data_IF_112056512163
#
_entry.id   IF_112056512163
#
_cell.length_a   1.000
_cell.length_b   1.000
_cell.length_c   1.000
_cell.angle_alpha   90.00
_cell.angle_beta   90.00
_cell.angle_gamma   90.00
#
_symmetry.space_group_name_H-M   'P 1'
#
loop_
_entity.id
_entity.type
_entity.pdbx_description
1 polymer ?
#
# COMPACT_ATOMS: atom_id res chain seq x y z
N UNK A 1 73.85 -12.37 9.57
CA UNK A 1 74.26 -13.25 11.04
C UNK A 1 73.32 -13.20 11.97
N UNK A 2 72.29 -14.05 12.21
CA UNK A 2 71.15 -13.87 13.25
C UNK A 2 70.06 -12.78 12.11
N UNK A 3 68.89 -13.55 12.72
CA UNK A 3 68.12 -14.96 12.38
C UNK A 3 68.17 -15.00 14.06
N UNK A 4 67.34 -15.80 14.81
CA UNK A 4 65.84 -16.30 13.99
C UNK A 4 64.28 -15.88 15.32
N UNK A 5 63.52 -15.83 15.41
CA UNK A 5 62.28 -16.54 14.55
C UNK A 5 61.48 -15.70 14.09
N UNK A 6 59.83 -16.11 13.22
CA UNK A 6 59.40 -17.29 12.84
C UNK A 6 58.16 -17.33 13.88
N UNK A 7 56.96 -18.44 13.14
CA UNK A 7 55.61 -18.57 14.29
C UNK A 7 54.34 -17.31 14.11
N UNK A 8 53.27 -17.28 13.80
CA UNK A 8 52.49 -18.09 12.70
C UNK A 8 50.62 -17.82 13.07
N UNK A 9 50.11 -17.30 12.53
CA UNK A 9 48.65 -18.42 12.45
C UNK A 9 47.35 -17.56 11.23
N UNK A 10 46.92 -18.57 10.56
CA UNK A 10 45.55 -18.30 9.95
C UNK A 10 44.61 -17.19 8.67
N UNK A 11 45.11 -17.25 7.83
CA UNK A 11 43.65 -16.66 7.32
C UNK A 11 42.58 -16.84 7.44
N UNK A 12 41.70 -16.34 7.79
CA UNK A 12 40.32 -16.86 7.89
C UNK A 12 39.04 -15.83 6.83
N UNK A 13 38.42 -16.47 6.27
CA UNK A 13 37.20 -16.24 5.58
C UNK A 13 35.87 -15.58 5.91
N UNK A 14 35.44 -14.86 6.67
CA UNK A 14 34.52 -13.46 6.91
C UNK A 14 33.84 -12.73 6.34
N UNK A 15 33.27 -12.70 4.99
CA UNK A 15 31.89 -13.29 5.08
C UNK A 15 30.46 -12.72 6.15
N UNK A 16 30.96 -11.76 6.96
CA UNK A 16 29.80 -11.09 7.27
C UNK A 16 29.62 -9.79 6.60
N UNK A 17 28.52 -10.48 5.66
CA UNK A 17 27.50 -9.46 4.46
C UNK A 17 26.56 -8.46 5.87
N UNK A 18 26.97 -7.21 6.09
CA UNK A 18 25.96 -6.24 6.73
C UNK A 18 24.75 -6.07 6.14
N UNK A 19 24.03 -7.60 6.09
CA UNK A 19 22.87 -7.36 6.01
C UNK A 19 21.95 -5.77 5.70
N UNK A 20 21.74 -4.83 5.32
CA UNK A 20 21.39 -3.63 5.63
C UNK A 20 19.58 -3.98 5.55
N UNK A 21 19.24 -3.80 6.55
CA UNK A 21 18.01 -4.41 6.59
C UNK A 21 17.16 -3.82 6.16
N UNK A 22 16.41 -4.69 4.93
CA UNK A 22 15.17 -4.22 4.15
C UNK A 22 14.14 -4.68 5.05
N UNK A 23 13.87 -3.72 5.66
CA UNK A 23 12.19 -3.23 6.21
C UNK A 23 11.33 -3.59 5.00
N UNK A 24 11.26 -4.97 5.01
CA UNK A 24 10.01 -5.48 4.69
C UNK A 24 8.65 -4.70 5.61
N UNK A 25 8.29 -3.75 4.99
CA UNK A 25 6.93 -3.07 5.26
C UNK A 25 6.11 -4.41 4.91
N UNK A 26 5.45 -5.34 6.35
CA UNK A 26 4.46 -6.14 6.32
C UNK A 26 3.69 -5.61 5.35
N UNK A 27 3.43 -6.46 4.87
CA UNK A 27 1.79 -5.99 3.69
C UNK A 27 1.10 -6.71 4.75
N UNK A 28 -0.14 -5.68 5.51
CA UNK A 28 -0.74 -5.73 6.60
C UNK A 28 -2.01 -6.08 5.51
N UNK A 29 -2.43 -7.19 5.00
CA UNK A 29 -3.12 -7.44 4.03
C UNK A 29 -4.35 -6.09 4.52
N UNK A 30 -5.25 -6.18 3.22
CA UNK A 30 -6.66 -4.87 3.60
C UNK A 30 -7.47 -5.44 5.01
N UNK A 31 -7.88 -6.71 5.07
CA UNK A 31 -8.84 -7.59 6.61
C UNK A 31 -7.72 -7.16 7.31
N UNK A 32 -6.35 -7.19 7.48
CA UNK A 32 -5.99 -6.61 8.77
C UNK A 32 -6.03 -5.53 9.46
N UNK A 33 -6.25 -4.39 8.05
CA UNK A 33 -6.31 -3.17 8.33
C UNK A 33 -7.77 -2.65 8.83
N UNK A 34 -8.73 -3.67 7.96
CA UNK A 34 -10.16 -3.91 8.93
C UNK A 34 -10.55 -3.90 10.37
N UNK A 35 -9.72 -4.67 10.85
CA UNK A 35 -9.42 -5.65 12.14
C UNK A 35 -8.57 -4.50 12.94
N UNK A 36 -7.69 -3.77 12.61
CA UNK A 36 -6.68 -2.40 12.96
C UNK A 36 -7.94 -1.18 13.20
N UNK A 37 -9.13 -1.20 12.33
CA UNK A 37 -10.19 0.11 12.55
C UNK A 37 -11.73 -0.61 13.21
N UNK A 38 -11.66 -1.59 13.48
CA UNK A 38 -12.80 -2.38 14.78
C UNK A 38 -13.97 -2.60 13.66
N UNK A 39 -13.60 -2.96 12.35
CA UNK A 39 -14.76 -3.23 11.45
C UNK A 39 -15.30 -4.36 10.82
N UNK A 40 -14.10 -5.27 11.46
CA UNK A 40 -14.49 -6.43 11.63
C UNK A 40 -13.47 -7.08 12.50
N UNK A 41 -14.67 -8.24 13.04
CA UNK A 41 -14.28 -9.15 14.38
C UNK A 41 -13.70 -10.66 13.99
N UNK A 42 -12.64 -11.43 14.73
CA UNK A 42 -12.14 -12.78 14.77
C UNK A 42 -14.37 -13.57 14.86
N UNK A 43 -14.97 -13.26 15.69
CA UNK A 43 -16.48 -13.90 15.58
C UNK A 43 -16.94 -14.15 14.36
N UNK A 44 -16.93 -13.25 13.30
CA UNK A 44 -17.00 -13.22 11.90
C UNK A 44 -17.16 -14.26 11.27
N UNK A 45 -16.39 -15.69 11.29
CA UNK A 45 -15.61 -16.46 10.30
C UNK A 45 -17.29 -17.50 10.54
N UNK A 46 -18.26 -17.49 9.91
CA UNK A 46 -19.43 -18.25 9.86
C UNK A 46 -19.80 -18.52 8.91
N UNK A 47 -19.87 -19.73 8.02
CA UNK A 47 -20.46 -20.37 7.09
C UNK A 47 -21.02 -19.37 5.87
N UNK A 48 -20.28 -18.89 5.09
CA UNK A 48 -21.07 -18.58 3.83
C UNK A 48 -21.72 -19.27 2.80
N UNK A 49 -22.93 -19.21 2.70
CA UNK A 49 -23.41 -19.87 1.66
C UNK A 49 -23.55 -18.60 0.44
N UNK A 50 -23.46 -19.51 -0.68
CA UNK A 50 -22.98 -18.44 -1.88
C UNK A 50 -25.00 -17.44 -2.43
N UNK A 51 -25.27 -17.08 -1.91
CA UNK A 51 -25.50 -16.10 -2.62
C UNK A 51 -25.03 -14.98 -3.31
N UNK A 52 -25.65 -14.65 -4.49
CA UNK A 52 -24.35 -14.26 -5.49
C UNK A 52 -24.60 -12.20 -5.51
N UNK A 53 -24.07 -12.06 -3.85
CA UNK A 53 -24.00 -10.44 -3.62
C UNK A 53 -23.86 -10.51 -2.26
N UNK A 54 -22.78 -9.34 -1.65
CA UNK A 54 -22.61 -9.09 -0.11
C UNK A 54 -23.78 -9.08 0.32
N UNK A 55 -23.84 -9.50 2.23
CA UNK A 55 -24.81 -9.01 2.63
C UNK A 55 -25.22 -7.65 3.18
N UNK A 56 -25.96 -7.48 4.00
CA UNK A 56 -26.15 -5.83 4.22
C UNK A 56 -25.26 -5.84 5.74
N UNK A 57 -24.31 -5.01 5.77
CA UNK A 57 -23.85 -5.00 6.91
C UNK A 57 -22.20 -5.79 7.08
N UNK A 58 -22.12 -6.84 5.80
CA UNK A 58 -20.83 -7.58 6.00
C UNK A 58 -19.45 -6.61 5.72
N UNK A 59 -18.62 -7.25 5.52
CA UNK A 59 -17.49 -6.90 5.06
C UNK A 59 -17.18 -6.81 3.21
N UNK A 60 -17.88 -7.74 3.01
CA UNK A 60 -17.85 -7.80 1.27
C UNK A 60 -18.73 -6.87 0.69
N UNK A 61 -19.73 -5.81 1.60
CA UNK A 61 -20.53 -4.67 1.25
C UNK A 61 -19.67 -3.86 1.45
N UNK A 62 -19.09 -3.38 2.71
CA UNK A 62 -17.91 -2.76 2.11
C UNK A 62 -16.81 -2.28 0.83
N UNK A 63 -16.54 -3.52 0.83
CA UNK A 63 -15.47 -3.74 -0.53
C UNK A 63 -16.52 -3.30 -1.48
N UNK A 64 -17.49 -3.48 -2.01
CA UNK A 64 -18.31 -3.45 -3.12
C UNK A 64 -18.52 -2.30 -3.12
N UNK A 65 -18.98 -1.16 -2.51
CA UNK A 65 -18.70 0.16 -1.78
C UNK A 65 -17.43 1.01 -2.18
N UNK A 66 -16.34 0.44 -1.79
CA UNK A 66 -15.14 1.11 -1.58
C UNK A 66 -15.14 0.79 -3.52
N UNK A 67 -14.76 -0.20 -4.09
CA UNK A 67 -14.22 -0.19 -5.25
C UNK A 67 -14.86 0.41 -5.97
N UNK A 68 -16.75 0.56 -5.72
CA UNK A 68 -17.47 1.32 -6.47
C UNK A 68 -17.18 2.79 -6.29
N UNK A 69 -16.86 3.38 -5.61
CA UNK A 69 -16.35 4.97 -4.86
C UNK A 69 -14.98 5.21 -5.65
N UNK A 70 -14.24 4.51 -5.66
CA UNK A 70 -12.83 4.33 -6.14
C UNK A 70 -12.47 4.39 -7.60
N UNK A 71 -13.93 3.75 -8.21
CA UNK A 71 -13.92 3.60 -9.49
C UNK A 71 -14.55 4.92 -9.80
N UNK A 72 -15.77 5.30 -9.18
CA UNK A 72 -16.55 6.41 -9.76
C UNK A 72 -15.33 7.88 -9.44
N UNK A 73 -14.76 7.79 -8.40
CA UNK A 73 -13.19 8.62 -8.51
C UNK A 73 -12.10 9.09 -9.79
N UNK A 74 -11.75 7.32 -10.04
CA UNK A 74 -11.16 7.25 -11.16
C UNK A 74 -11.45 7.46 -12.67
N UNK A 75 -12.99 7.52 -13.12
CA UNK A 75 -13.41 7.84 -13.86
C UNK A 75 -14.13 8.86 -14.44
N UNK A 76 -14.26 9.81 -13.24
CA UNK A 76 -14.79 11.18 -12.83
C UNK A 76 -14.21 12.15 -14.45
N UNK A 77 -15.76 12.46 -15.23
CA UNK A 77 -15.59 13.37 -15.91
C UNK A 77 -14.53 14.75 -15.88
N UNK A 78 -13.65 14.88 -17.44
CA UNK A 78 -13.32 15.91 -17.21
C UNK A 78 -13.88 16.87 -17.13
N UNK A 79 -13.95 18.13 -16.66
CA UNK A 79 -14.78 19.55 -17.02
C UNK A 79 -13.84 20.02 -17.87
N UNK A 80 -14.18 20.67 -18.89
CA UNK A 80 -13.48 21.56 -20.23
C UNK A 80 -12.63 20.97 -20.99
N UNK A 81 -12.26 19.75 -20.69
CA UNK A 81 -10.72 18.94 -20.97
C UNK A 81 -9.66 18.96 -20.04
N UNK A 82 -9.81 20.22 -18.94
CA UNK A 82 -8.95 20.38 -17.99
C UNK A 82 -8.33 18.92 -16.94
N UNK A 83 -7.84 18.41 -16.67
CA UNK A 83 -7.84 16.66 -15.80
C UNK A 83 -7.33 17.34 -14.68
N UNK A 84 -7.13 18.37 -14.17
CA UNK A 84 -7.11 19.10 -12.53
C UNK A 84 -8.29 19.44 -12.56
N UNK A 85 -9.45 19.68 -13.21
CA UNK A 85 -11.03 19.54 -12.31
C UNK A 85 -11.37 18.34 -11.89
N UNK A 86 -10.57 16.89 -11.58
CA UNK A 86 -10.93 15.70 -11.05
C UNK A 86 -10.25 16.06 -9.64
N UNK A 87 -11.38 14.70 -8.87
CA UNK A 87 -10.60 15.26 -7.19
C UNK A 87 -9.51 14.55 -7.47
N UNK A 88 -9.04 13.62 -8.32
CA UNK A 88 -8.02 12.48 -7.66
C UNK A 88 -7.10 12.97 -8.25
N UNK A 89 -6.87 13.89 -9.71
CA UNK A 89 -5.78 14.82 -9.54
C UNK A 89 -5.41 15.97 -8.86
N UNK A 90 -6.66 16.57 -8.34
CA UNK A 90 -6.86 17.36 -7.21
C UNK A 90 -5.63 16.99 -6.17
N UNK A 91 -6.22 16.03 -5.50
CA UNK A 91 -5.96 15.18 -4.14
C UNK A 91 -4.18 14.34 -4.33
N UNK A 92 -3.99 13.98 -5.68
CA UNK A 92 -2.51 14.00 -6.03
C UNK A 92 -2.10 14.96 -6.16
N UNK A 93 -1.87 15.96 -6.66
CA UNK A 93 -1.47 17.16 -6.64
C UNK A 93 -1.23 17.83 -5.58
N UNK A 94 -1.53 17.69 -4.49
CA UNK A 94 -1.42 17.96 -3.14
C UNK A 94 -0.08 16.93 -2.81
N UNK A 95 0.58 17.42 -2.62
CA UNK A 95 1.70 16.55 -2.01
C UNK A 95 1.24 16.41 -0.55
N UNK A 96 1.10 15.00 -0.38
CA UNK A 96 -0.06 14.22 0.66
C UNK A 96 0.53 14.55 1.65
N UNK A 97 -0.57 14.41 2.87
CA UNK A 97 -0.09 15.34 4.50
C UNK A 97 0.87 13.70 5.33
N UNK A 98 1.89 14.54 5.97
CA UNK A 98 2.03 14.03 7.15
C UNK A 98 1.86 13.32 8.01
N UNK A 99 1.81 12.65 8.34
CA UNK A 99 1.68 11.59 9.72
C UNK A 99 2.05 12.15 11.00
N UNK A 100 2.65 13.43 10.95
CA UNK A 100 3.09 13.98 12.23
C UNK A 100 1.72 14.03 13.02
N UNK A 101 2.03 14.37 14.26
CA UNK A 101 1.19 14.29 15.17
C UNK A 101 0.13 16.24 15.19
N UNK A 102 0.33 16.66 14.40
CA UNK A 102 -0.25 18.25 13.92
C UNK A 102 -0.99 18.00 12.80
N UNK A 103 -0.99 17.20 11.69
CA UNK A 103 -1.48 17.11 10.27
C UNK A 103 -1.08 18.42 9.75
N UNK A 104 -0.88 19.43 9.78
CA UNK A 104 -0.72 20.66 9.14
C UNK A 104 0.47 20.94 8.24
N UNK A 105 1.25 19.47 7.70
CA UNK A 105 2.88 19.86 6.71
C UNK A 105 2.15 18.99 5.84
N UNK A 106 2.71 19.33 4.51
CA UNK A 106 2.39 18.75 3.34
C UNK A 106 3.58 17.78 3.19
N UNK A 107 3.86 16.76 2.94
CA UNK A 107 5.33 15.88 2.52
C UNK A 107 5.95 16.32 0.92
N UNK A 108 7.45 16.58 1.53
CA UNK A 108 8.08 16.78 -0.01
C UNK A 108 7.89 15.67 -1.22
N UNK A 109 7.93 16.17 -2.17
CA UNK A 109 7.38 15.53 -3.40
C UNK A 109 8.56 14.35 -3.64
N UNK A 110 9.44 14.46 -2.93
CA UNK A 110 10.40 13.22 -3.09
C UNK A 110 9.84 12.18 -2.27
N UNK A 111 9.33 12.18 -1.26
CA UNK A 111 8.65 11.45 -0.49
C UNK A 111 7.25 11.08 -0.84
N UNK A 112 6.57 12.28 -1.05
CA UNK A 112 4.93 11.90 -1.82
C UNK A 112 5.15 10.47 -3.15
N UNK A 113 6.02 10.70 -4.24
CA UNK A 113 6.41 9.70 -5.07
C UNK A 113 6.01 8.57 -4.95
N UNK A 114 6.40 7.90 -3.46
CA UNK A 114 5.91 6.60 -3.37
C UNK A 114 4.73 6.51 -3.07
N UNK A 115 3.76 6.86 -2.27
CA UNK A 115 2.70 6.68 -2.37
C UNK A 115 1.81 7.13 -3.71
N UNK A 116 2.44 8.14 -4.29
CA UNK A 116 1.45 8.40 -6.11
C UNK A 116 1.75 7.51 -6.53
N UNK A 117 3.15 6.47 -6.14
CA UNK A 117 3.20 5.22 -7.22
C UNK A 117 1.82 3.95 -7.03
N UNK A 118 1.89 3.91 -5.86
CA UNK A 118 1.14 2.63 -4.96
C UNK A 118 -0.18 3.30 -5.31
N UNK A 119 -0.90 4.29 -5.28
CA UNK A 119 -2.25 4.88 -5.63
C UNK A 119 -2.22 5.02 -7.09
N UNK A 120 -1.31 5.16 -8.24
CA UNK A 120 -1.19 4.62 -9.20
C UNK A 120 -1.51 3.10 -9.97
N UNK A 121 -0.85 1.90 -8.89
CA UNK A 121 -1.34 0.75 -9.24
C UNK A 121 -1.96 0.21 -8.66
N UNK A 122 -2.55 0.59 -7.66
CA UNK A 122 -4.02 0.50 -7.27
C UNK A 122 -5.06 0.76 -8.48
N UNK A 123 -4.91 2.03 -8.80
CA UNK A 123 -6.11 2.31 -9.91
C UNK A 123 -6.06 1.70 -11.13
N UNK A 124 -4.53 0.81 -11.29
CA UNK A 124 -4.09 0.26 -13.05
C UNK A 124 -4.86 -1.71 -12.49
N UNK A 125 -5.16 -1.97 -10.92
CA UNK A 125 -5.28 -3.28 -10.60
C UNK A 125 -7.44 -3.01 -10.49
N UNK A 126 -7.74 -1.82 -10.20
CA UNK A 126 -9.30 -1.45 -10.12
C UNK A 126 -9.86 -1.54 -11.67
N UNK A 127 -8.99 -0.91 -12.08
CA UNK A 127 -9.28 -0.83 -13.60
C UNK A 127 -9.32 -2.41 -15.03
N UNK A 128 -8.40 -3.10 -14.12
CA UNK A 128 -7.96 -4.24 -14.79
C UNK A 128 -9.50 -5.51 -14.74
N UNK A 129 -10.01 -4.86 -13.06
CA UNK A 129 -11.31 -6.11 -12.17
C UNK A 129 -12.11 -5.93 -13.34
N UNK A 130 -12.77 -4.20 -13.78
CA UNK A 130 -13.71 -3.70 -14.42
C UNK A 130 -13.69 -4.03 -15.62
N UNK A 131 -12.40 -4.18 -16.42
CA UNK A 131 -12.41 -5.03 -17.30
C UNK A 131 -12.54 -6.57 -18.28
N UNK A 132 -12.47 -7.14 -16.29
CA UNK A 132 -13.08 -8.44 -16.68
C UNK A 132 -14.35 -8.76 -17.00
N UNK A 133 -14.70 -9.90 -17.92
CA UNK A 133 -16.24 -10.09 -18.53
C UNK A 133 -16.64 -10.84 -16.91
N UNK A 134 -18.02 -10.73 -17.21
CA UNK A 134 -18.89 -11.58 -16.20
C UNK A 134 -19.55 -13.23 -16.67
#
# INVERSE_FOLDING_TARGET
MQEEEEEDNAEDHSEEGEGGAYQQEEDRGFTMWLKDLGEITDDDEYDIEVEAGAAPGSPEELVELLFGLTLALATQPVVNGQPQTTVLVYFSGILGFSLSLGGSAFLPARSYISNLSGLIYILRLVFLEYALPL
#
